data_IF_653138066894
#
_entry.id   IF_653138066894
#
_cell.length_a   1.000
_cell.length_b   1.000
_cell.length_c   1.000
_cell.angle_alpha   90.00
_cell.angle_beta   90.00
_cell.angle_gamma   90.00
#
_symmetry.space_group_name_H-M   'P 1'
#
loop_
_entity.id
_entity.type
_entity.pdbx_description
1 polymer ?
#
# COMPACT_ATOMS: atom_id res chain seq x y z
N UNK A 1 -54.36 67.38 -17.02
CA UNK A 1 -53.03 67.73 -16.61
C UNK A 1 -51.76 66.85 -16.82
N UNK A 2 -51.36 66.87 -17.51
CA UNK A 2 -50.10 65.49 -17.95
C UNK A 2 -48.61 65.79 -17.35
N UNK A 3 -48.19 65.11 -16.50
CA UNK A 3 -46.61 65.32 -15.73
C UNK A 3 -46.10 64.26 -16.21
N UNK A 4 -45.16 64.99 -17.40
CA UNK A 4 -44.15 64.24 -17.10
C UNK A 4 -43.18 64.26 -16.63
N UNK A 5 -42.85 62.88 -15.76
CA UNK A 5 -41.35 63.36 -15.17
C UNK A 5 -40.33 61.88 -15.76
N UNK A 6 -39.43 62.49 -16.26
CA UNK A 6 -38.28 62.29 -17.03
C UNK A 6 -36.96 62.45 -16.20
N UNK A 7 -36.58 61.21 -15.43
CA UNK A 7 -35.01 61.05 -14.79
C UNK A 7 -34.13 60.56 -15.54
N UNK A 8 -33.53 61.24 -15.75
CA UNK A 8 -31.80 60.40 -16.37
C UNK A 8 -31.00 60.08 -15.62
N UNK A 9 -30.81 58.64 -15.97
CA UNK A 9 -29.56 57.91 -16.31
C UNK A 9 -28.45 58.24 -15.12
N UNK A 10 -27.90 57.25 -14.04
CA UNK A 10 -26.68 57.83 -13.45
C UNK A 10 -25.62 56.16 -13.69
N UNK A 11 -25.34 55.63 -14.97
CA UNK A 11 -24.82 54.46 -15.19
C UNK A 11 -23.20 54.86 -14.56
N UNK A 12 -23.09 54.08 -13.52
CA UNK A 12 -21.67 54.42 -12.25
C UNK A 12 -21.24 52.60 -12.90
N UNK A 13 -20.74 52.66 -14.11
CA UNK A 13 -20.04 51.40 -13.98
C UNK A 13 -19.01 51.10 -12.84
N UNK A 14 -19.13 49.94 -12.14
CA UNK A 14 -18.37 49.53 -11.13
C UNK A 14 -18.09 48.04 -11.84
N UNK A 15 -16.72 48.33 -12.49
CA UNK A 15 -16.19 46.78 -12.60
C UNK A 15 -15.89 46.01 -11.65
N UNK A 16 -17.20 45.57 -11.18
CA UNK A 16 -16.63 44.40 -10.18
C UNK A 16 -15.44 43.54 -10.40
N UNK A 17 -14.56 43.55 -10.60
CA UNK A 17 -13.47 42.48 -10.68
C UNK A 17 -14.36 41.18 -9.46
N UNK A 18 -14.83 40.36 -10.54
CA UNK A 18 -14.87 38.62 -9.74
C UNK A 18 -13.58 38.41 -9.45
N UNK A 19 -13.76 39.03 -7.84
CA UNK A 19 -12.51 37.92 -7.01
C UNK A 19 -13.61 36.34 -6.91
N UNK A 20 -13.53 35.63 -7.74
CA UNK A 20 -12.96 34.22 -7.68
C UNK A 20 -12.57 33.82 -6.41
N UNK A 21 -13.64 33.49 -5.66
CA UNK A 21 -12.99 32.66 -4.32
C UNK A 21 -12.67 31.37 -4.92
N UNK A 22 -11.17 31.91 -4.57
CA UNK A 22 -9.98 30.60 -4.65
C UNK A 22 -10.39 29.21 -3.87
N UNK A 23 -11.22 28.56 -4.35
CA UNK A 23 -12.08 27.32 -3.77
C UNK A 23 -10.78 26.32 -3.71
N UNK A 24 -10.44 26.75 -2.70
CA UNK A 24 -9.42 25.39 -1.78
C UNK A 24 -9.61 24.20 -2.33
N UNK A 25 -9.10 23.26 -3.16
CA UNK A 25 -9.21 21.66 -3.43
C UNK A 25 -8.83 21.29 -2.26
N UNK A 26 -9.83 20.84 -1.67
CA UNK A 26 -9.91 19.70 -0.61
C UNK A 26 -9.11 19.19 -0.97
N UNK A 27 -8.05 18.53 -0.62
CA UNK A 27 -7.15 17.13 -0.65
C UNK A 27 -7.73 15.90 -0.11
N UNK A 28 -8.13 14.85 -1.36
CA UNK A 28 -9.36 13.79 -0.76
C UNK A 28 -8.43 12.79 -0.57
N UNK A 29 -8.46 12.67 1.32
CA UNK A 29 -7.85 11.94 1.73
C UNK A 29 -7.72 10.66 1.42
N UNK A 30 -6.98 10.13 1.08
CA UNK A 30 -6.11 9.23 0.95
C UNK A 30 -5.49 8.06 1.43
N UNK A 31 -5.90 6.67 2.06
CA UNK A 31 -5.01 6.04 2.59
C UNK A 31 -6.04 5.86 4.15
N UNK A 32 -6.37 4.74 4.38
CA UNK A 32 -6.49 3.79 5.78
C UNK A 32 -5.41 2.54 6.04
N UNK A 33 -4.49 2.41 6.61
CA UNK A 33 -3.88 1.77 7.03
C UNK A 33 -4.39 1.78 8.50
N UNK A 34 -4.09 0.39 9.22
CA UNK A 34 -4.32 1.17 10.85
C UNK A 34 -3.96 1.45 11.72
N UNK A 35 -2.60 2.20 11.13
CA UNK A 35 -1.73 2.88 11.56
C UNK A 35 -1.85 4.52 10.96
N UNK A 36 -2.66 4.76 9.61
CA UNK A 36 -3.25 5.83 9.31
C UNK A 36 -4.38 5.94 9.27
N UNK A 37 -5.37 6.28 10.11
CA UNK A 37 -6.93 6.27 9.83
C UNK A 37 -6.84 7.52 8.57
N UNK A 38 -8.18 6.95 7.91
CA UNK A 38 -9.09 8.08 6.63
C UNK A 38 -9.54 9.13 7.17
N UNK A 39 -8.82 10.40 7.30
CA UNK A 39 -9.65 11.46 7.69
C UNK A 39 -10.47 12.44 6.61
N UNK A 40 -12.13 12.57 7.17
CA UNK A 40 -12.38 14.14 6.32
C UNK A 40 -12.56 14.65 7.57
N UNK A 41 -12.12 16.07 7.11
CA UNK A 41 -12.82 16.85 8.32
C UNK A 41 -13.05 18.48 7.40
N UNK A 42 -13.84 18.77 8.36
CA UNK A 42 -14.54 20.13 7.29
C UNK A 42 -14.98 21.30 8.94
N UNK A 43 -15.44 22.37 8.75
CA UNK A 43 -15.87 23.23 9.66
C UNK A 43 -17.11 22.70 10.48
N UNK A 44 -17.93 21.67 10.14
CA UNK A 44 -18.91 20.99 10.97
C UNK A 44 -18.88 20.12 11.51
N UNK A 45 -18.10 18.93 11.01
CA UNK A 45 -17.79 17.67 11.12
C UNK A 45 -16.64 16.74 10.86
N UNK A 46 -16.19 16.17 11.48
CA UNK A 46 -15.29 15.30 11.59
C UNK A 46 -15.42 13.89 11.37
N UNK A 47 -14.86 13.07 10.50
CA UNK A 47 -15.03 11.60 10.47
C UNK A 47 -13.87 11.00 10.06
N UNK A 48 -13.56 9.80 11.08
CA UNK A 48 -12.22 9.48 10.95
C UNK A 48 -12.62 8.11 10.71
N UNK A 49 -12.12 7.32 9.54
CA UNK A 49 -12.17 5.72 9.75
C UNK A 49 -11.28 5.12 10.25
N UNK A 50 -11.52 4.23 11.13
CA UNK A 50 -10.64 3.65 11.93
C UNK A 50 -10.40 2.71 10.88
N UNK A 51 -10.96 1.67 10.59
CA UNK A 51 -10.98 0.14 9.65
C UNK A 51 -11.80 -0.30 8.98
N UNK A 52 -11.53 -0.95 7.79
CA UNK A 52 -12.41 -1.98 7.43
C UNK A 52 -12.39 -3.02 7.37
N UNK A 53 -12.80 -4.18 8.18
CA UNK A 53 -12.31 -5.29 8.77
C UNK A 53 -13.44 -6.29 8.04
N UNK A 54 -12.50 -7.52 6.94
CA UNK A 54 -13.69 -8.36 6.33
C UNK A 54 -14.35 -9.42 7.70
N UNK A 55 -15.18 -9.86 7.84
CA UNK A 55 -15.59 -11.57 8.33
C UNK A 55 -15.43 -12.68 6.85
N UNK A 56 -15.58 -13.54 7.09
CA UNK A 56 -16.04 -14.80 6.54
C UNK A 56 -17.24 -13.75 5.22
N UNK A 57 -18.10 -12.95 5.34
CA UNK A 57 -19.18 -13.08 4.52
C UNK A 57 -19.94 -11.16 4.22
N UNK A 58 -18.89 -10.57 5.43
CA UNK A 58 -19.13 -9.39 5.09
C UNK A 58 -18.01 -8.61 5.43
N UNK A 59 -18.12 -7.36 4.47
CA UNK A 59 -17.34 -5.75 4.91
C UNK A 59 -17.88 -5.18 6.07
N UNK A 60 -16.90 -4.89 7.06
CA UNK A 60 -17.44 -3.72 7.99
C UNK A 60 -16.44 -2.65 8.15
N UNK A 61 -16.89 -1.75 8.10
CA UNK A 61 -16.03 -0.31 8.10
C UNK A 61 -16.53 0.17 9.33
N UNK A 62 -15.68 0.93 10.22
CA UNK A 62 -15.62 1.31 11.49
C UNK A 62 -15.59 2.50 11.43
N UNK A 63 -15.80 3.82 11.85
CA UNK A 63 -15.77 4.86 11.79
C UNK A 63 -16.21 5.84 13.44
N UNK A 64 -15.43 7.18 13.49
CA UNK A 64 -15.92 8.02 14.52
C UNK A 64 -16.69 9.23 13.90
N UNK A 65 -17.45 9.73 14.33
CA UNK A 65 -18.02 11.38 13.75
C UNK A 65 -17.84 12.12 15.18
N UNK A 66 -17.53 13.06 14.65
CA UNK A 66 -17.60 13.93 15.68
C UNK A 66 -18.09 15.49 15.36
N UNK A 67 -19.20 15.67 15.80
CA UNK A 67 -19.59 17.13 15.40
C UNK A 67 -18.43 18.61 15.94
N UNK A 68 -18.40 19.56 15.52
CA UNK A 68 -17.70 20.49 15.22
C UNK A 68 -18.60 21.65 15.35
N UNK A 69 -18.29 23.06 16.74
CA UNK A 69 -18.98 24.08 17.03
C UNK A 69 -20.23 24.07 17.12
N UNK A 70 -20.64 23.11 17.23
CA UNK A 70 -22.04 23.32 17.97
C UNK A 70 -22.70 21.43 17.43
N UNK A 71 -23.67 21.44 18.14
CA UNK A 71 -24.89 20.20 18.73
C UNK A 71 -25.69 19.85 16.67
N UNK A 72 -25.61 18.39 16.34
CA UNK A 72 -25.97 18.48 15.15
C UNK A 72 -26.58 17.31 14.87
N UNK A 73 -27.81 17.30 14.22
CA UNK A 73 -28.91 16.14 14.01
C UNK A 73 -27.70 15.41 12.52
N UNK A 74 -27.57 14.29 12.84
CA UNK A 74 -27.06 13.42 11.30
C UNK A 74 -28.14 12.86 11.16
N UNK A 75 -28.43 12.20 9.84
CA UNK A 75 -29.40 11.05 9.39
C UNK A 75 -28.75 10.45 8.27
N UNK A 76 -28.06 9.29 8.54
CA UNK A 76 -27.45 8.55 7.68
C UNK A 76 -28.31 7.13 7.22
N UNK A 77 -28.92 7.50 5.99
CA UNK A 77 -29.25 6.36 5.33
C UNK A 77 -28.06 5.72 4.45
N UNK A 78 -28.59 4.20 4.51
CA UNK A 78 -27.77 2.86 4.24
C UNK A 78 -28.17 3.05 2.72
N UNK A 79 -29.03 3.75 1.77
CA UNK A 79 -29.29 3.77 0.41
C UNK A 79 -28.28 4.65 -0.20
N UNK A 80 -28.22 6.07 0.66
CA UNK A 80 -26.92 6.59 0.17
C UNK A 80 -25.45 6.58 0.25
N UNK A 81 -25.19 5.51 1.94
CA UNK A 81 -23.79 5.07 1.91
C UNK A 81 -23.23 4.37 0.84
N UNK A 82 -22.67 4.59 -0.24
CA UNK A 82 -21.90 3.48 -0.81
C UNK A 82 -20.02 3.26 -0.48
N UNK A 83 -19.93 2.18 -1.18
CA UNK A 83 -18.80 1.52 -1.40
C UNK A 83 -18.63 1.65 -2.86
N UNK A 84 -17.43 1.89 -3.32
CA UNK A 84 -16.81 1.51 -4.50
C UNK A 84 -15.59 0.54 -4.58
N UNK A 85 -15.58 -0.95 -5.65
CA UNK A 85 -14.56 -1.17 -5.65
C UNK A 85 -13.45 -0.81 -7.00
N UNK A 86 -12.03 -1.53 -7.03
CA UNK A 86 -11.49 -1.25 -8.22
C UNK A 86 -11.80 -1.51 -9.76
N UNK A 87 -12.46 -2.43 -10.01
CA UNK A 87 -13.66 -2.57 -10.80
C UNK A 87 -14.66 -2.37 -11.29
N UNK A 88 -15.45 -1.33 -10.42
CA UNK A 88 -16.54 0.05 -10.67
C UNK A 88 -17.53 -0.82 -9.89
N UNK A 89 -17.76 -1.82 -9.13
CA UNK A 89 -18.82 -2.57 -8.95
C UNK A 89 -18.87 -1.17 -7.14
N UNK A 90 -20.15 -0.90 -7.16
CA UNK A 90 -21.30 -0.28 -5.92
C UNK A 90 -21.73 -1.58 -5.37
N UNK A 91 -21.64 -0.90 -3.73
CA UNK A 91 -21.90 -1.51 -3.30
C UNK A 91 -22.87 -1.08 -1.63
N UNK A 92 -23.98 -1.24 -1.08
CA UNK A 92 -24.39 -0.59 -0.19
C UNK A 92 -24.52 -1.24 1.13
N UNK A 93 -24.28 -0.67 2.42
CA UNK A 93 -24.08 -1.30 3.80
C UNK A 93 -25.73 -1.95 3.92
N UNK A 94 -25.67 -2.86 4.48
CA UNK A 94 -27.04 -3.33 4.77
C UNK A 94 -27.42 -3.64 5.94
N UNK A 95 -26.50 -2.81 6.90
CA UNK A 95 -26.77 -2.41 8.42
C UNK A 95 -25.63 -1.32 8.47
N UNK A 96 -26.68 -0.18 9.40
CA UNK A 96 -25.79 1.33 9.73
C UNK A 96 -25.69 0.66 11.20
N UNK A 97 -24.96 1.39 12.06
CA UNK A 97 -24.81 1.79 13.49
C UNK A 97 -24.15 3.02 14.33
N UNK A 98 -24.78 2.83 14.64
CA UNK A 98 -24.22 4.76 15.38
C UNK A 98 -24.47 4.85 16.81
N UNK A 99 -23.58 5.18 17.65
CA UNK A 99 -23.90 4.66 19.34
C UNK A 99 -24.00 3.33 19.54
N UNK A 100 -24.64 3.41 20.61
CA UNK A 100 -25.73 1.90 20.48
C UNK A 100 -26.91 1.99 20.08
N UNK A 101 -27.55 2.41 19.36
CA UNK A 101 -28.44 2.32 17.94
C UNK A 101 -27.88 1.99 16.94
N UNK A 102 -29.35 1.27 16.33
CA UNK A 102 -29.26 0.08 15.32
C UNK A 102 -30.12 0.85 13.94
N UNK A 103 -29.47 0.97 13.32
CA UNK A 103 -30.52 2.27 12.16
C UNK A 103 -32.17 0.56 12.04
N UNK A 104 -33.41 1.25 12.07
CA UNK A 104 -34.60 1.17 11.42
C UNK A 104 -34.61 1.33 10.07
N UNK A 105 -34.54 0.31 9.44
CA UNK A 105 -34.73 0.39 7.43
C UNK A 105 -33.63 0.47 7.22
N UNK A 106 -32.76 0.42 8.03
CA UNK A 106 -31.44 1.52 7.44
C UNK A 106 -30.92 2.68 7.32
N UNK A 107 -31.46 3.14 8.12
CA UNK A 107 -32.06 4.72 8.42
C UNK A 107 -31.43 5.09 10.07
N UNK A 108 -30.77 6.16 10.14
CA UNK A 108 -30.43 6.46 11.57
C UNK A 108 -30.09 7.93 11.31
N UNK A 109 -31.56 8.41 12.39
CA UNK A 109 -31.34 10.51 13.27
C UNK A 109 -30.82 10.31 14.38
N UNK A 110 -29.43 11.22 14.36
CA UNK A 110 -29.49 10.99 15.94
C UNK A 110 -28.47 12.47 15.56
N UNK A 111 -28.95 13.19 17.03
CA UNK A 111 -28.29 14.43 17.61
C UNK A 111 -26.82 13.88 17.91
N UNK A 112 -26.22 14.35 17.47
CA UNK A 112 -24.33 14.48 17.71
C UNK A 112 -23.84 15.66 18.34
N UNK A 113 -23.43 15.36 19.93
CA UNK A 113 -23.48 16.46 20.63
C UNK A 113 -21.80 17.14 20.33
N UNK A 114 -21.68 18.71 20.28
CA UNK A 114 -20.22 19.40 20.33
C UNK A 114 -19.02 18.57 20.51
N UNK A 115 -17.79 18.07 20.15
CA UNK A 115 -16.83 17.38 20.31
C UNK A 115 -16.99 16.29 21.03
N UNK A 116 -18.21 15.47 20.81
CA UNK A 116 -18.14 14.27 21.86
C UNK A 116 -18.27 13.28 20.58
N UNK A 117 -16.64 12.20 20.40
CA UNK A 117 -16.88 11.16 19.49
C UNK A 117 -18.05 9.90 19.71
N UNK A 118 -18.24 9.94 18.15
CA UNK A 118 -19.85 9.00 18.25
C UNK A 118 -19.19 7.72 17.50
N UNK A 119 -19.34 6.41 17.70
CA UNK A 119 -19.04 5.61 16.96
C UNK A 119 -19.52 5.08 16.15
N UNK A 120 -19.46 4.94 14.72
CA UNK A 120 -20.48 4.02 13.35
C UNK A 120 -19.94 2.87 13.02
N UNK A 121 -20.74 1.98 12.62
CA UNK A 121 -20.32 0.91 11.62
C UNK A 121 -21.24 0.45 10.71
N UNK A 122 -20.80 0.56 9.53
CA UNK A 122 -21.81 0.35 8.53
C UNK A 122 -21.17 -1.07 8.13
N UNK A 123 -22.21 -2.41 7.66
CA UNK A 123 -21.57 -3.93 7.11
C UNK A 123 -22.34 -3.19 5.70
N UNK A 124 -21.26 -4.21 4.99
CA UNK A 124 -21.58 -4.64 3.79
C UNK A 124 -21.74 -5.96 3.31
N UNK A 125 -22.65 -6.74 3.18
CA UNK A 125 -22.64 -7.73 2.29
C UNK A 125 -22.66 -8.07 1.20
N UNK A 126 -22.49 -9.32 0.79
CA UNK A 126 -21.94 -10.11 -0.59
C UNK A 126 -20.94 -9.08 -1.69
N UNK A 127 -20.12 -8.55 -0.14
CA UNK A 127 -18.47 -7.98 -0.94
C UNK A 127 -17.75 -9.76 -1.48
N UNK A 128 -16.89 -9.75 -2.78
CA UNK A 128 -16.14 -9.90 -3.20
C UNK A 128 -15.45 -10.70 -2.33
N UNK A 129 -14.81 -11.46 -1.59
CA UNK A 129 -13.83 -12.26 -0.83
C UNK A 129 -12.45 -12.08 -0.93
N UNK A 130 -12.12 -11.97 -2.06
CA UNK A 130 -11.31 -10.98 -3.03
C UNK A 130 -10.81 -9.58 -2.82
N UNK A 131 -11.21 -8.88 -2.22
CA UNK A 131 -11.48 -7.62 -2.08
C UNK A 131 -10.23 -7.04 -1.04
N UNK A 132 -9.49 -6.75 -1.40
CA UNK A 132 -8.40 -6.04 -0.51
C UNK A 132 -8.02 -4.78 -0.11
N UNK A 133 -8.69 -4.20 -1.30
CA UNK A 133 -8.96 -2.41 -1.40
C UNK A 133 -10.58 -2.10 -1.90
N UNK A 134 -10.47 -0.85 -1.23
CA UNK A 134 -11.67 -0.01 -1.68
C UNK A 134 -11.00 1.53 -2.34
N UNK A 135 -11.79 1.63 -3.77
CA UNK A 135 -11.34 2.78 -4.52
C UNK A 135 -12.07 3.90 -3.62
N UNK A 136 -13.54 3.92 -3.34
CA UNK A 136 -14.18 5.14 -2.56
C UNK A 136 -15.13 4.32 -1.80
N UNK A 137 -15.10 5.45 -0.35
CA UNK A 137 -16.15 5.03 0.46
C UNK A 137 -16.51 6.49 0.72
N UNK A 138 -18.40 6.77 0.05
CA UNK A 138 -18.91 7.45 0.33
C UNK A 138 -19.92 7.61 1.03
N UNK A 139 -19.65 8.58 2.60
CA UNK A 139 -20.89 9.04 3.23
C UNK A 139 -21.55 10.28 3.12
N UNK A 140 -22.70 10.31 2.95
CA UNK A 140 -23.27 11.66 2.78
C UNK A 140 -23.94 12.09 4.39
N UNK A 141 -23.08 13.37 4.31
CA UNK A 141 -24.07 13.74 5.86
C UNK A 141 -24.75 15.01 5.42
N UNK A 142 -26.22 14.26 6.01
CA UNK A 142 -27.50 14.87 5.77
C UNK A 142 -27.85 15.74 6.89
N UNK A 143 -28.40 17.42 6.75
CA UNK A 143 -28.11 18.03 7.29
C UNK A 143 -28.15 19.82 6.71
N UNK A 144 -27.57 19.76 5.34
CA UNK A 144 -27.86 20.55 4.15
C UNK A 144 -27.53 20.52 3.02
N UNK A 145 -27.81 20.43 1.57
CA UNK A 145 -27.50 20.15 0.32
C UNK A 145 -25.93 19.88 0.76
N UNK A 146 -25.61 19.06 -0.46
CA UNK A 146 -24.36 19.01 -0.88
C UNK A 146 -23.07 18.33 0.03
N UNK A 147 -22.89 17.90 1.62
CA UNK A 147 -21.51 17.41 2.33
C UNK A 147 -22.07 15.84 1.86
N UNK A 148 -20.99 15.83 1.51
CA UNK A 148 -20.47 13.96 1.45
C UNK A 148 -18.82 13.95 1.61
N UNK A 149 -18.67 13.40 2.86
CA UNK A 149 -17.12 12.68 2.91
C UNK A 149 -17.16 11.66 2.32
N UNK A 150 -15.72 11.62 1.42
CA UNK A 150 -15.38 10.83 0.55
C UNK A 150 -13.66 10.66 0.93
N UNK A 151 -13.71 8.84 1.10
CA UNK A 151 -12.70 8.21 1.08
C UNK A 151 -12.33 7.54 0.35
N UNK A 152 -10.71 7.67 -0.26
CA UNK A 152 -10.23 6.71 -1.54
C UNK A 152 -9.10 6.03 -0.78
N UNK A 153 -9.01 5.03 -1.69
CA UNK A 153 -7.79 4.38 -2.09
C UNK A 153 -7.43 3.34 -0.68
N UNK A 154 -8.06 2.68 0.42
CA UNK A 154 -7.84 2.27 1.55
C UNK A 154 -7.99 0.72 1.63
N UNK A 155 -7.30 0.13 2.58
CA UNK A 155 -7.15 -1.47 2.80
C UNK A 155 -7.82 -2.24 3.76
N UNK A 156 -8.67 -3.11 2.96
CA UNK A 156 -9.59 -3.84 3.53
C UNK A 156 -8.38 -5.24 4.60
N UNK A 157 -8.61 -4.59 6.13
CA UNK A 157 -8.13 -5.89 6.50
C UNK A 157 -8.74 -7.06 6.86
N UNK A 158 -8.08 -8.17 6.16
CA UNK A 158 -8.57 -9.54 5.83
C UNK A 158 -9.01 -9.86 7.32
N UNK A 159 -10.03 -10.82 7.40
CA UNK A 159 -10.01 -11.80 8.49
C UNK A 159 -8.54 -12.59 8.55
N UNK A 160 -8.18 -12.41 9.86
CA UNK A 160 -6.99 -13.41 9.91
C UNK A 160 -7.55 -15.19 9.86
N UNK A 161 -6.79 -15.23 9.42
CA UNK A 161 -7.11 -17.03 8.61
C UNK A 161 -7.63 -17.57 10.27
N UNK A 162 -9.08 -17.65 9.92
CA UNK A 162 -9.40 -19.02 11.33
C UNK A 162 -8.08 -20.32 11.51
N UNK A 163 -7.65 -19.95 12.60
CA UNK A 163 -6.36 -21.36 12.97
C UNK A 163 -7.43 -22.44 12.90
N UNK A 164 -7.44 -23.05 11.90
CA UNK A 164 -8.24 -24.64 12.06
C UNK A 164 -7.67 -25.21 12.36
N UNK A 165 -7.83 -25.95 14.00
CA UNK A 165 -7.12 -26.76 14.89
C UNK A 165 -7.30 -27.99 14.07
N UNK A 166 -6.05 -28.04 12.91
CA UNK A 166 -6.51 -29.19 12.49
C UNK A 166 -5.77 -30.54 13.96
N UNK A 167 -7.42 -31.28 14.17
CA UNK A 167 -6.80 -32.83 14.58
C UNK A 167 -6.02 -33.42 14.41
N UNK A 168 -5.17 -33.05 14.97
CA UNK A 168 -3.18 -33.96 14.64
C UNK A 168 -3.51 -35.50 14.52
N UNK A 169 -3.46 -35.81 12.94
CA UNK A 169 -3.29 -37.19 12.99
C UNK A 169 -1.86 -37.22 13.62
N UNK A 170 -1.96 -38.56 14.14
CA UNK A 170 -0.92 -39.23 14.83
C UNK A 170 -0.21 -39.83 13.98
N UNK A 171 1.08 -39.39 13.53
CA UNK A 171 2.09 -40.44 12.92
C UNK A 171 3.29 -39.86 12.11
N UNK A 172 4.63 -40.44 12.37
CA UNK A 172 6.02 -40.42 12.53
C UNK A 172 6.57 -39.47 11.76
N UNK A 173 7.54 -39.44 12.60
CA UNK A 173 8.95 -37.86 12.64
C UNK A 173 9.31 -38.05 11.28
N UNK A 174 9.35 -36.77 10.90
CA UNK A 174 10.40 -36.01 9.87
C UNK A 174 10.03 -34.60 9.95
N UNK A 175 11.59 -33.81 10.22
CA UNK A 175 11.93 -32.61 11.34
C UNK A 175 11.29 -31.80 10.24
N UNK A 176 9.91 -31.03 10.15
CA UNK A 176 9.58 -29.50 9.95
C UNK A 176 10.33 -28.77 10.92
N UNK A 177 11.24 -28.01 10.95
CA UNK A 177 11.48 -27.05 11.93
C UNK A 177 10.54 -25.94 11.93
N UNK A 178 9.45 -25.91 12.92
CA UNK A 178 8.45 -25.00 13.10
C UNK A 178 9.27 -23.59 14.15
N UNK A 179 9.05 -22.42 13.33
CA UNK A 179 9.59 -21.14 14.04
C UNK A 179 8.64 -20.57 14.84
N UNK A 180 8.32 -20.88 16.37
CA UNK A 180 7.37 -19.91 16.79
C UNK A 180 7.51 -18.61 16.60
N UNK A 181 6.16 -18.30 16.31
CA UNK A 181 5.71 -16.90 16.42
C UNK A 181 5.37 -16.11 17.24
N UNK A 182 6.33 -16.04 17.97
CA UNK A 182 6.17 -15.41 19.51
C UNK A 182 5.39 -14.16 19.10
N UNK A 183 4.15 -13.40 19.53
CA UNK A 183 3.28 -12.41 19.52
C UNK A 183 3.49 -11.67 20.85
N UNK A 184 4.02 -10.62 20.78
CA UNK A 184 3.38 -9.39 21.81
C UNK A 184 4.15 -8.22 21.25
N UNK A 185 3.00 -7.58 21.76
CA UNK A 185 3.03 -5.98 22.02
C UNK A 185 3.75 -4.69 20.79
N UNK A 186 2.62 -4.20 20.22
CA UNK A 186 2.78 -2.71 20.09
C UNK A 186 4.14 -2.35 19.27
N UNK A 187 3.68 -2.67 17.52
CA UNK A 187 4.21 -1.84 16.32
C UNK A 187 4.19 -2.30 15.19
N UNK A 188 3.15 -2.07 14.54
CA UNK A 188 2.56 -3.04 13.02
C UNK A 188 3.85 -2.63 12.22
N UNK A 189 5.50 -2.47 12.83
CA UNK A 189 6.16 -2.55 11.98
C UNK A 189 6.64 -3.79 10.99
N UNK A 190 6.26 -3.34 9.67
CA UNK A 190 6.64 -4.83 8.97
C UNK A 190 8.37 -5.75 8.82
N UNK A 191 9.13 -4.58 9.42
CA UNK A 191 10.49 -4.88 10.17
C UNK A 191 10.78 -5.62 11.31
N UNK A 192 11.73 -6.39 11.34
CA UNK A 192 11.87 -6.60 12.65
C UNK A 192 12.09 -5.97 13.63
N UNK A 193 12.13 -5.92 15.03
CA UNK A 193 11.92 -5.04 16.19
C UNK A 193 13.84 -3.85 15.38
N UNK A 194 13.63 -2.51 15.94
CA UNK A 194 14.18 -1.84 16.03
C UNK A 194 15.33 -1.81 14.18
N UNK A 195 14.50 -1.91 13.79
CA UNK A 195 14.85 -1.89 11.99
C UNK A 195 13.25 -1.30 11.14
N UNK A 196 14.02 -0.31 10.42
CA UNK A 196 13.66 0.57 9.40
C UNK A 196 13.31 -0.06 8.01
N UNK A 197 12.38 0.12 7.38
CA UNK A 197 12.26 0.19 5.89
C UNK A 197 13.39 0.92 5.34
N UNK A 198 14.67 0.47 4.41
CA UNK A 198 15.38 1.08 3.33
C UNK A 198 15.07 0.99 2.30
N UNK A 199 14.43 0.31 1.58
CA UNK A 199 14.09 -0.61 0.33
C UNK A 199 12.79 -0.74 0.22
N UNK A 200 11.43 -0.60 -0.76
CA UNK A 200 10.52 -0.81 -1.16
C UNK A 200 10.55 -1.36 -2.59
N UNK A 201 9.82 -2.44 -2.55
CA UNK A 201 9.98 -3.37 -3.88
C UNK A 201 8.20 -3.47 -4.08
N UNK A 202 7.68 -3.39 -4.74
CA UNK A 202 6.47 -3.85 -5.71
C UNK A 202 6.13 -5.04 -6.96
N UNK A 203 5.80 -5.94 -6.54
CA UNK A 203 5.59 -6.58 -7.99
C UNK A 203 3.50 -6.55 -8.39
N UNK A 204 3.12 -7.44 -9.16
CA UNK A 204 1.88 -7.93 -9.19
C UNK A 204 1.17 -8.75 -8.10
N UNK A 205 1.97 -9.50 -8.09
CA UNK A 205 1.54 -10.57 -6.46
C UNK A 205 2.62 -10.10 -5.24
N UNK A 206 3.31 -9.62 -4.95
CA UNK A 206 3.83 -8.90 -3.57
C UNK A 206 4.41 -7.30 -3.00
N UNK A 207 4.16 -7.30 -2.07
CA UNK A 207 4.92 -6.26 -1.33
C UNK A 207 6.45 -6.58 -0.79
N UNK A 208 7.23 -6.08 -1.11
CA UNK A 208 8.68 -6.23 -0.49
C UNK A 208 9.01 -5.23 0.44
N UNK A 209 10.14 -5.74 1.20
CA UNK A 209 10.79 -4.39 2.21
C UNK A 209 12.37 -5.28 2.49
N UNK A 210 13.06 -3.97 2.03
CA UNK A 210 14.69 -4.52 2.82
C UNK A 210 14.43 -3.37 3.93
N UNK A 211 14.80 -3.89 5.14
CA UNK A 211 14.91 -3.70 6.35
C UNK A 211 16.00 -3.93 6.99
N UNK A 212 16.39 -2.61 7.71
CA UNK A 212 17.61 -2.27 8.61
C UNK A 212 17.60 -1.16 9.94
N UNK A 213 18.60 -1.19 10.30
CA UNK A 213 19.01 0.19 11.30
C UNK A 213 19.70 1.13 10.54
N UNK A 214 20.96 0.49 9.76
CA UNK A 214 21.56 1.45 8.85
C UNK A 214 21.65 1.16 7.47
N UNK A 215 22.36 -0.05 7.34
CA UNK A 215 22.64 -1.36 6.50
C UNK A 215 21.79 -1.99 5.97
N UNK A 216 20.99 -2.67 5.15
CA UNK A 216 19.99 -3.75 4.82
C UNK A 216 20.44 -4.79 5.35
N UNK A 217 19.87 -5.97 6.44
CA UNK A 217 19.94 -6.90 7.09
C UNK A 217 18.72 -7.97 7.41
N UNK A 218 17.62 -7.33 6.58
CA UNK A 218 16.08 -8.54 6.38
C UNK A 218 15.79 -8.05 4.98
N UNK A 219 15.26 -8.77 4.52
CA UNK A 219 14.31 -8.99 3.50
C UNK A 219 12.78 -9.28 3.95
N UNK A 220 12.14 -8.83 3.61
CA UNK A 220 10.72 -9.28 4.41
C UNK A 220 9.79 -9.39 2.96
N UNK A 221 8.84 -10.26 2.61
CA UNK A 221 8.11 -10.25 1.66
C UNK A 221 6.49 -10.47 2.47
N UNK A 222 5.73 -9.79 1.13
CA UNK A 222 4.49 -10.16 1.79
C UNK A 222 3.53 -10.71 0.51
N UNK A 223 3.00 -11.10 0.67
CA UNK A 223 1.71 -11.45 -0.70
C UNK A 223 0.79 -10.09 -0.56
N UNK A 224 0.49 -9.97 -1.58
CA UNK A 224 -0.38 -8.71 -1.73
C UNK A 224 -2.36 -8.39 -1.40
N UNK A 225 -2.49 -9.84 -1.09
CA UNK A 225 -3.52 -10.45 -0.29
C UNK A 225 -3.44 -10.29 1.32
N UNK A 226 -2.10 -10.61 1.90
CA UNK A 226 -1.70 -10.33 3.07
C UNK A 226 -1.47 -11.96 3.59
N UNK A 227 -1.99 -13.29 2.41
CA UNK A 227 -2.10 -14.61 3.39
C UNK A 227 -0.88 -15.01 4.04
N UNK A 228 0.52 -14.40 3.19
CA UNK A 228 1.36 -15.05 3.38
C UNK A 228 2.50 -14.11 3.79
N UNK A 229 3.46 -14.24 4.19
CA UNK A 229 4.01 -13.16 4.51
C UNK A 229 5.94 -14.20 5.03
N UNK A 230 7.04 -13.35 4.41
CA UNK A 230 8.67 -14.34 4.95
C UNK A 230 9.25 -13.16 5.60
N UNK A 231 9.94 -13.19 6.52
CA UNK A 231 11.15 -12.85 6.85
C UNK A 231 11.94 -13.42 6.93
N UNK A 232 13.76 -12.92 6.13
CA UNK A 232 14.70 -13.69 5.78
C UNK A 232 15.71 -13.02 6.08
N UNK A 233 16.32 -13.30 6.76
CA UNK A 233 18.17 -12.32 6.89
C UNK A 233 18.63 -12.52 5.41
N UNK A 234 19.00 -10.90 4.80
CA UNK A 234 20.09 -10.92 3.93
C UNK A 234 21.18 -11.11 3.67
N UNK A 235 21.93 -12.24 2.72
CA UNK A 235 23.14 -12.78 2.28
C UNK A 235 23.91 -12.01 1.46
N UNK A 236 23.07 -11.54 0.99
CA UNK A 236 23.88 -10.67 -0.30
C UNK A 236 23.24 -9.11 -0.60
N UNK A 237 23.87 -8.01 -0.73
CA UNK A 237 22.98 -6.86 -1.05
C UNK A 237 24.03 -6.23 -2.00
N UNK A 238 23.42 -5.42 -2.81
CA UNK A 238 23.91 -4.17 -3.36
C UNK A 238 23.12 -3.10 -3.40
N UNK A 239 23.13 -1.88 -4.74
CA UNK A 239 22.31 -0.70 -4.51
C UNK A 239 20.73 -1.60 -5.27
N UNK A 240 21.23 -2.51 -6.27
CA UNK A 240 20.44 -3.05 -7.10
C UNK A 240 19.83 -4.15 -7.27
N UNK A 241 20.15 -4.94 -6.33
CA UNK A 241 20.25 -6.55 -6.38
C UNK A 241 20.03 -6.62 -4.42
N UNK A 242 19.17 -7.62 -3.87
CA UNK A 242 18.84 -8.01 -2.49
C UNK A 242 18.74 -9.71 -2.20
N UNK A 243 19.53 -10.05 -2.22
CA UNK A 243 19.14 -11.66 -1.72
C UNK A 243 19.42 -12.54 -0.52
N UNK A 244 18.28 -13.21 -0.43
CA UNK A 244 18.37 -13.88 1.22
C UNK A 244 18.02 -15.41 0.92
N UNK A 245 18.00 -16.36 1.86
CA UNK A 245 18.22 -17.48 1.44
C UNK A 245 17.15 -18.19 3.15
N UNK A 246 16.75 -18.91 2.26
CA UNK A 246 15.81 -19.91 3.30
C UNK A 246 16.12 -21.93 3.23
N UNK A 247 16.72 -22.08 3.67
CA UNK A 247 17.75 -23.61 3.51
C UNK A 247 17.75 -23.82 2.13
N UNK A 248 17.30 -24.34 1.10
CA UNK A 248 17.92 -24.55 -0.48
C UNK A 248 16.68 -23.61 -1.31
N UNK A 249 16.26 -22.79 -0.65
CA UNK A 249 15.15 -21.07 -1.50
C UNK A 249 16.42 -20.53 -1.07
N UNK A 250 16.95 -19.72 -2.71
CA UNK A 250 17.33 -18.48 -2.75
C UNK A 250 16.22 -17.28 -2.53
N UNK A 251 16.04 -16.41 -2.44
CA UNK A 251 14.86 -14.73 -2.65
C UNK A 251 15.95 -14.26 -3.08
N UNK A 252 15.83 -13.30 -4.63
CA UNK A 252 16.79 -12.46 -5.32
C UNK A 252 15.61 -11.09 -5.71
N UNK A 253 15.80 -10.32 -5.37
CA UNK A 253 15.24 -8.97 -5.81
C UNK A 253 16.08 -7.91 -6.65
N UNK A 254 15.94 -7.62 -7.78
CA UNK A 254 16.62 -6.72 -8.67
C UNK A 254 15.66 -5.36 -8.77
N UNK A 255 15.94 -4.47 -10.05
CA UNK A 255 15.52 -3.16 -9.94
C UNK A 255 14.53 -3.93 -11.24
N UNK A 256 14.16 -4.90 -11.64
CA UNK A 256 13.45 -5.72 -12.53
C UNK A 256 12.47 -6.71 -12.39
N UNK A 257 12.92 -7.41 -11.23
CA UNK A 257 12.53 -8.51 -11.34
C UNK A 257 12.91 -9.11 -9.84
N UNK A 258 11.21 -10.20 -9.62
CA UNK A 258 12.25 -10.73 -8.32
C UNK A 258 12.18 -12.29 -8.93
N UNK A 259 13.04 -13.07 -8.68
CA UNK A 259 13.54 -14.89 -9.14
C UNK A 259 13.61 -15.34 -7.57
N UNK A 260 12.99 -16.34 -7.33
CA UNK A 260 12.60 -17.59 -6.38
C UNK A 260 13.53 -18.48 -7.28
N UNK A 261 14.33 -18.93 -6.08
CA UNK A 261 15.32 -19.97 -7.31
C UNK A 261 14.94 -21.48 -5.80
N UNK A 262 14.83 -22.65 -6.35
CA UNK A 262 15.23 -23.92 -5.60
C UNK A 262 16.11 -24.90 -5.77
N UNK A 263 17.35 -25.32 -5.27
CA UNK A 263 18.29 -26.20 -5.72
C UNK A 263 18.66 -25.87 -7.18
N UNK A 264 18.82 -24.39 -7.05
CA UNK A 264 19.84 -23.33 -8.12
C UNK A 264 18.49 -23.32 -9.55
N UNK A 265 17.75 -24.32 -9.11
CA UNK A 265 16.61 -24.12 -10.33
C UNK A 265 15.54 -22.56 -10.36
N UNK A 266 15.32 -22.16 -11.10
CA UNK A 266 13.90 -21.07 -10.90
C UNK A 266 12.63 -21.18 -10.55
N UNK A 267 12.17 -21.55 -9.65
CA UNK A 267 10.69 -22.27 -9.46
C UNK A 267 9.74 -21.10 -9.87
N UNK A 268 10.23 -19.52 -9.34
CA UNK A 268 9.61 -18.69 -9.35
C UNK A 268 10.00 -17.40 -10.05
N UNK A 269 9.18 -16.45 -10.83
CA UNK A 269 9.91 -15.40 -11.52
C UNK A 269 8.46 -14.02 -12.20
N UNK A 270 8.89 -12.60 -11.59
CA UNK A 270 8.11 -12.14 -11.32
C UNK A 270 8.44 -10.50 -11.78
N UNK A 271 7.47 -9.62 -12.56
CA UNK A 271 8.43 -8.48 -12.85
C UNK A 271 7.99 -7.59 -11.84
N UNK A 272 9.49 -6.68 -11.45
CA UNK A 272 9.06 -5.17 -10.21
C UNK A 272 8.47 -4.39 -11.16
N UNK A 273 7.40 -3.71 -10.74
CA UNK A 273 6.81 -2.56 -11.07
C UNK A 273 7.61 -0.90 -10.45
N UNK A 274 8.35 -1.52 -9.00
CA UNK A 274 8.79 0.08 -8.36
C UNK A 274 9.53 -0.69 -7.56
N UNK A 275 10.92 -0.50 -7.49
CA UNK A 275 12.37 -0.49 -6.54
C UNK A 275 12.68 1.07 -6.05
N UNK A 276 12.47 1.30 -5.00
CA UNK A 276 12.71 2.65 -4.97
C UNK A 276 13.37 2.62 -3.33
N UNK A 277 14.42 3.11 -3.15
CA UNK A 277 15.08 3.58 -2.09
C UNK A 277 14.58 4.35 -0.87
N UNK A 278 14.37 4.50 0.51
CA UNK A 278 13.52 5.62 1.23
C UNK A 278 14.41 6.60 1.96
N UNK A 279 14.12 7.38 2.43
CA UNK A 279 14.71 8.68 3.06
C UNK A 279 15.66 8.09 4.27
N UNK A 280 16.94 8.53 4.20
CA UNK A 280 17.70 8.10 5.67
C UNK A 280 18.33 6.73 5.18
N UNK A 281 18.53 6.23 3.54
CA UNK A 281 19.30 5.08 3.49
C UNK A 281 20.17 6.36 3.04
N UNK A 282 21.64 5.32 4.23
CA UNK A 282 23.06 5.93 3.60
C UNK A 282 23.29 5.67 2.53
N UNK A 283 23.85 6.71 1.38
CA UNK A 283 24.06 6.20 0.13
C UNK A 283 25.35 5.88 0.24
N UNK A 284 26.02 4.45 0.50
CA UNK A 284 27.48 4.31 0.47
C UNK A 284 27.70 5.06 -0.45
N UNK A 285 28.50 6.20 0.11
CA UNK A 285 29.62 7.08 -0.79
C UNK A 285 30.95 6.04 -1.08
N UNK A 286 30.92 6.48 -2.53
CA UNK A 286 31.54 5.08 -3.25
C UNK A 286 33.38 5.87 -2.98
N UNK A 287 33.57 5.41 -1.92
CA UNK A 287 35.12 5.13 -1.48
C UNK A 287 35.44 4.41 -3.20
N UNK A 288 35.78 4.76 -4.00
CA UNK A 288 36.63 4.32 -4.94
C UNK A 288 37.72 4.08 -4.18
N UNK A 289 38.85 3.13 -4.13
CA UNK A 289 40.27 3.40 -3.77
C UNK A 289 41.04 3.75 -5.33
N UNK A 290 41.08 5.13 -5.09
CA UNK A 290 41.56 5.60 -6.47
C UNK A 290 43.11 4.52 -6.63
N UNK A 291 42.93 4.21 -7.72
CA UNK A 291 44.23 2.96 -7.97
C UNK A 291 45.49 3.93 -8.30
N UNK A 292 46.36 4.09 -7.31
CA UNK A 292 47.71 5.06 -7.53
C UNK A 292 48.37 3.79 -8.83
N UNK A 293 47.92 3.85 -10.11
CA UNK A 293 49.03 3.78 -11.19
C UNK A 293 50.43 4.45 -11.01
N UNK A 294 51.27 3.49 -10.01
CA UNK A 294 52.74 3.72 -10.12
C UNK A 294 52.98 3.07 -11.29
N UNK A 295 53.01 4.15 -12.26
CA UNK A 295 53.78 4.43 -13.48
C UNK A 295 55.00 3.79 -13.08
N UNK A 296 55.57 2.96 -13.68
CA UNK A 296 57.37 2.46 -13.85
C UNK A 296 57.26 1.72 -15.45
N UNK A 297 58.32 2.88 -16.12
CA UNK A 297 58.08 2.49 -17.05
C UNK A 297 59.45 1.75 -17.20
N UNK A 298 59.43 0.10 -17.46
CA UNK A 298 60.48 -0.38 -18.05
C UNK A 298 60.26 -0.45 -19.87
N UNK A 299 61.21 -0.19 -20.48
CA UNK A 299 61.42 -0.64 -21.83
C UNK A 299 61.62 -1.94 -21.61
N UNK A 300 61.08 -2.53 -23.20
CA UNK A 300 61.34 -3.69 -23.77
C UNK A 300 62.19 -3.23 -24.23
N UNK A 301 63.55 -3.79 -24.87
CA UNK A 301 63.87 -4.19 -26.31
C UNK A 301 63.47 -5.25 -26.73
N UNK A 302 62.33 -5.27 -28.04
CA UNK A 302 63.05 -5.58 -29.50
C UNK A 302 63.96 -6.58 -29.92
N UNK A 303 63.10 -7.32 -30.83
CA UNK A 303 63.30 -8.50 -31.69
C UNK A 303 64.16 -9.54 -31.62
N UNK A 304 63.24 -10.40 -31.98
CA UNK A 304 63.85 -11.34 -32.96
C UNK A 304 62.80 -12.64 -33.39
N UNK A 305 62.20 -12.52 -34.53
CA UNK A 305 61.43 -13.63 -35.83
C UNK A 305 61.42 -14.98 -34.93
N UNK A 306 60.58 -15.91 -35.37
CA UNK A 306 60.20 -16.97 -35.82
C UNK A 306 58.78 -17.28 -36.67
N UNK A 307 58.93 -16.95 -37.96
CA UNK A 307 58.32 -18.00 -38.44
C UNK A 307 57.87 -19.56 -38.24
N UNK A 308 56.53 -19.82 -38.46
CA UNK A 308 56.25 -21.39 -38.38
C UNK A 308 54.89 -21.51 -39.31
N UNK A 309 54.51 -21.10 -40.12
CA UNK A 309 53.35 -22.09 -41.37
C UNK A 309 53.23 -23.77 -40.56
N UNK A 310 52.05 -23.84 -40.56
CA UNK A 310 52.20 -25.06 -41.00
C UNK A 310 50.18 -24.97 -40.53
N UNK A 311 49.64 -24.94 -41.93
CA UNK A 311 47.74 -25.55 -42.37
C UNK A 311 47.49 -26.88 -41.95
N UNK A 312 46.55 -27.37 -41.26
CA UNK A 312 45.75 -27.96 -41.81
C UNK A 312 44.15 -28.14 -40.96
N UNK A 313 43.78 -28.17 -42.31
CA UNK A 313 42.15 -28.02 -42.02
C UNK A 313 42.10 -29.42 -41.79
N UNK A 314 40.99 -30.37 -41.33
CA UNK A 314 40.19 -31.53 -41.50
C UNK A 314 38.77 -32.04 -41.12
N UNK A 315 37.84 -31.57 -41.80
CA UNK A 315 36.28 -31.73 -41.30
C UNK A 315 35.86 -33.06 -40.82
N UNK A 316 34.47 -33.04 -40.16
CA UNK A 316 34.21 -33.97 -39.38
C UNK A 316 33.01 -35.04 -40.71
N UNK A 317 33.85 -36.43 -40.13
CA UNK A 317 32.91 -37.41 -40.93
C UNK A 317 31.64 -37.67 -40.71
N UNK A 318 30.42 -37.85 -41.17
CA UNK A 318 29.05 -38.50 -40.68
C UNK A 318 28.56 -39.48 -41.56
N UNK A 319 28.61 -41.00 -40.94
CA UNK A 319 27.65 -41.70 -40.84
C UNK A 319 26.76 -41.88 -41.88
N UNK A 320 26.03 -42.58 -43.13
CA UNK A 320 25.80 -44.21 -42.52
C UNK A 320 25.17 -44.83 -43.92
N UNK A 321 24.65 -45.85 -44.49
CA UNK A 321 25.07 -47.05 -43.93
C UNK A 321 25.85 -48.15 -44.27
#
# INVERSE_FOLDING_TARGET
MIAKWLVRISWCGLSILWCYPHQLLAQVPTGSSINNPAIYEDDRVKIVIQNCSRTLENLVCKAILTSKNSDRTVNLSGDNIRLVDFEGNEYYPSSIRLANRIGENNEIKTELIENIPFKASFVFTKIPTNLNQVALLQIPLSGDVDTTAKFRNFSVVGAAPVATKVKKPAIDRTAAVKIPVESSGDDNLVCPERTKILYRATSKSFLMYICGPKNPTHYVGLSRDGSQGITLRLRYYDRTQFSADNGDTNYTIAANRLVVRKDNKIIYQEKIQVLQALPGTISVQENTPNPKVKKNPTLLPVDINRKRSSTSQSSPKRITP
#
